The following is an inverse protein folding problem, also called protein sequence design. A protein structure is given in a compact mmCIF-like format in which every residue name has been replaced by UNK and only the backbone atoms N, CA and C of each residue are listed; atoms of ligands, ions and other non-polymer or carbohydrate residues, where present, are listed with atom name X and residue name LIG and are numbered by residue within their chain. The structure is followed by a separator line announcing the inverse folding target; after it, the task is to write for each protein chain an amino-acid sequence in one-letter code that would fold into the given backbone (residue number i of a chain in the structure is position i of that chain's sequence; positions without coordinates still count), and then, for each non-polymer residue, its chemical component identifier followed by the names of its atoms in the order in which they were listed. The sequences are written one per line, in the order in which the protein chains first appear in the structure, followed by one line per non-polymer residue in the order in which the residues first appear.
data_IF_200871258716
#
_entry.id   IF_200871258716
#
_cell.length_a   1.000
_cell.length_b   1.000
_cell.length_c   1.000
_cell.angle_alpha   90.00
_cell.angle_beta   90.00
_cell.angle_gamma   90.00
#
_symmetry.space_group_name_H-M   'P 1'
#
loop_
_entity.id
_entity.type
_entity.pdbx_description
1 polymer ?
#
# COMPACT_ATOMS: atom_id res chain seq x y z
N UNK A 1 60.20 -9.88 4.14
CA UNK A 1 58.56 -10.10 4.64
C UNK A 1 57.93 -9.24 4.98
N UNK A 2 57.79 -7.94 5.13
CA UNK A 2 57.20 -7.02 5.45
C UNK A 2 56.80 -6.18 4.12
N UNK A 3 56.80 -6.54 2.62
CA UNK A 3 56.12 -5.94 1.62
C UNK A 3 54.97 -6.76 0.86
N UNK A 4 54.98 -8.08 1.43
CA UNK A 4 53.61 -8.68 0.89
C UNK A 4 52.08 -8.36 1.98
N UNK A 5 52.45 -8.08 3.06
CA UNK A 5 51.35 -7.90 3.90
C UNK A 5 50.80 -6.65 3.65
N UNK A 6 51.10 -5.78 3.24
CA UNK A 6 50.51 -3.98 2.84
C UNK A 6 49.86 -4.14 1.36
N UNK A 7 50.32 -5.40 0.79
CA UNK A 7 49.68 -5.42 -0.52
C UNK A 7 48.17 -5.80 -0.46
N UNK A 8 47.73 -6.58 0.71
CA UNK A 8 46.79 -7.68 0.78
C UNK A 8 46.06 -6.35 1.49
N UNK A 9 46.24 -5.53 2.32
CA UNK A 9 45.27 -4.97 3.06
C UNK A 9 44.19 -3.93 1.89
N UNK A 10 45.58 -3.11 1.01
CA UNK A 10 44.89 -2.36 -0.19
C UNK A 10 43.87 -2.75 -1.11
N UNK A 11 44.01 -4.33 -1.35
CA UNK A 11 42.96 -5.11 -2.37
C UNK A 11 41.62 -5.03 -1.88
N UNK A 12 41.51 -5.34 -0.57
CA UNK A 12 39.82 -5.07 0.27
C UNK A 12 39.35 -4.00 0.45
N UNK A 13 39.58 -3.04 0.42
CA UNK A 13 39.23 -1.39 0.45
C UNK A 13 38.50 -1.26 -0.68
N UNK A 14 38.82 -1.96 -1.77
CA UNK A 14 38.80 -1.62 -3.51
C UNK A 14 37.46 -2.20 -4.13
N UNK A 15 37.25 -3.45 -3.10
CA UNK A 15 35.67 -4.23 -3.47
C UNK A 15 34.41 -4.08 -3.14
N UNK A 16 34.41 -3.05 -1.48
CA UNK A 16 33.72 -2.83 -0.43
C UNK A 16 33.23 -1.64 -1.49
N UNK A 17 33.53 -0.58 -2.40
CA UNK A 17 33.10 0.39 -3.12
C UNK A 17 31.88 0.19 -4.37
N UNK A 18 32.48 -1.54 -5.25
CA UNK A 18 31.83 -2.23 -6.16
C UNK A 18 30.48 -2.66 -5.74
N UNK A 19 29.98 -3.00 -4.44
CA UNK A 19 29.40 -4.04 -4.04
C UNK A 19 28.19 -2.86 -4.03
N UNK A 20 27.77 -1.54 -3.61
CA UNK A 20 26.89 -0.61 -3.01
C UNK A 20 26.45 -0.16 -4.24
N UNK A 21 26.73 -0.54 -5.60
CA UNK A 21 26.05 -0.01 -6.90
C UNK A 21 25.23 -0.85 -7.26
N UNK A 22 24.39 -1.68 -6.34
CA UNK A 22 23.31 -2.96 -6.75
C UNK A 22 22.37 -2.27 -5.72
N UNK A 23 22.39 -1.51 -4.46
CA UNK A 23 21.41 -1.00 -4.32
C UNK A 23 20.20 -0.25 -5.16
N UNK A 24 19.85 -0.87 -6.30
CA UNK A 24 18.69 -0.40 -7.01
C UNK A 24 17.65 -0.16 -5.50
N UNK A 25 16.99 0.84 -5.11
CA UNK A 25 15.71 0.82 -4.20
C UNK A 25 14.99 0.23 -4.72
N UNK A 26 14.70 -1.06 -4.17
CA UNK A 26 13.91 -2.31 -4.39
C UNK A 26 12.43 -1.34 -4.41
N UNK A 27 12.23 -1.12 -6.03
CA UNK A 27 10.98 -0.44 -6.17
C UNK A 27 9.76 -1.39 -5.43
N UNK A 28 8.80 -0.10 -4.64
CA UNK A 28 7.53 -0.93 -3.68
C UNK A 28 6.62 -1.99 -4.98
N UNK A 29 6.92 -2.95 -4.43
CA UNK A 29 6.42 -4.16 -5.73
C UNK A 29 4.59 -3.89 -5.56
N UNK A 30 3.90 -3.52 -6.64
CA UNK A 30 3.33 -2.88 -7.03
C UNK A 30 2.92 -1.42 -6.73
N UNK A 31 1.73 -0.77 -7.16
CA UNK A 31 1.39 0.82 -7.19
C UNK A 31 1.16 1.18 -5.78
N UNK A 32 1.63 2.17 -5.44
CA UNK A 32 1.04 2.72 -4.17
C UNK A 32 0.04 3.66 -4.45
N UNK A 33 -1.39 3.70 -3.57
CA UNK A 33 -2.47 4.62 -3.53
C UNK A 33 -2.13 5.91 -4.24
N UNK A 34 -3.25 6.18 -4.81
CA UNK A 34 -3.30 7.86 -5.49
C UNK A 34 -3.37 8.94 -4.55
N UNK A 35 -2.90 9.96 -4.70
CA UNK A 35 -3.70 11.62 -3.92
C UNK A 35 -4.94 10.80 -3.81
N UNK A 36 -5.33 11.28 -2.59
CA UNK A 36 -6.73 11.16 -1.84
C UNK A 36 -7.30 9.85 -1.91
N UNK A 37 -6.12 8.78 -2.04
CA UNK A 37 -6.87 7.39 -2.08
C UNK A 37 -6.48 6.82 -0.98
N UNK A 38 -6.58 5.64 -0.18
CA UNK A 38 -6.58 4.91 0.83
C UNK A 38 -6.58 3.70 0.65
N UNK A 39 -5.70 2.45 1.53
CA UNK A 39 -6.03 0.94 1.14
C UNK A 39 -7.38 0.54 1.96
N UNK A 40 -8.10 0.32 0.91
CA UNK A 40 -9.47 -0.04 1.42
C UNK A 40 -9.16 -1.57 1.82
N UNK A 41 -8.83 -2.39 0.94
CA UNK A 41 -8.90 -4.09 0.98
C UNK A 41 -7.74 -4.38 0.91
N UNK A 42 -7.69 -5.45 1.64
CA UNK A 42 -6.37 -6.43 1.83
C UNK A 42 -6.80 -8.16 1.66
N UNK A 43 -6.06 -8.59 0.88
CA UNK A 43 -6.69 -9.73 0.99
C UNK A 43 -4.87 -10.72 0.83
N UNK A 44 -5.29 -11.92 1.75
CA UNK A 44 -4.28 -12.66 1.45
C UNK A 44 -4.40 -14.24 1.31
N UNK A 45 -3.68 -14.72 0.50
CA UNK A 45 -4.28 -15.79 -0.30
C UNK A 45 -2.86 -16.62 -0.60
N UNK A 46 -2.18 -17.82 -0.42
CA UNK A 46 -1.40 -18.44 -0.74
C UNK A 46 -0.13 -17.96 0.01
N UNK A 47 0.82 -17.33 -0.18
CA UNK A 47 1.63 -16.29 0.00
C UNK A 47 1.67 -14.94 -0.99
N UNK A 48 0.48 -14.36 -1.34
CA UNK A 48 0.72 -13.16 -1.84
C UNK A 48 -0.68 -12.39 -0.77
N UNK A 49 -0.33 -11.41 -0.83
CA UNK A 49 -0.95 -10.21 -0.14
C UNK A 49 -1.42 -9.18 -1.63
N UNK A 50 -2.94 -9.26 -1.75
CA UNK A 50 -3.09 -8.04 -2.59
C UNK A 50 -3.64 -6.82 -1.98
N UNK A 51 -3.48 -5.53 -2.06
CA UNK A 51 -4.32 -4.51 -1.80
C UNK A 51 -4.91 -3.64 -2.78
N UNK A 52 -6.22 -2.84 -1.88
CA UNK A 52 -6.69 -2.49 -2.98
C UNK A 52 -7.00 -0.84 -2.70
N UNK A 53 -6.60 0.54 -3.32
CA UNK A 53 -6.91 1.62 -2.90
C UNK A 53 -8.52 2.01 -3.70
N UNK A 54 -8.60 2.63 -2.19
CA UNK A 54 -10.23 3.63 -2.55
C UNK A 54 -10.19 4.98 -2.05
N UNK A 55 -10.93 5.85 -2.85
CA UNK A 55 -11.15 7.46 -2.52
C UNK A 55 -11.62 7.16 -1.19
N UNK A 56 -10.93 8.48 -0.40
CA UNK A 56 -11.65 8.98 1.07
C UNK A 56 -12.67 9.84 0.95
N UNK A 57 -13.44 9.54 1.56
CA UNK A 57 -14.71 10.81 2.18
C UNK A 57 -14.44 12.47 2.63
N UNK A 58 -13.25 12.53 2.74
CA UNK A 58 -12.87 13.59 3.24
C UNK A 58 -11.24 13.71 3.59
N UNK A 59 -10.49 15.06 3.51
CA UNK A 59 -9.45 14.96 3.91
C UNK A 59 -8.23 15.08 2.57
N UNK A 60 -6.84 14.89 2.60
CA UNK A 60 -6.31 15.67 1.82
C UNK A 60 -5.31 14.18 2.05
N UNK A 61 -4.88 13.26 1.56
CA UNK A 61 -4.07 11.97 1.15
C UNK A 61 -2.90 11.82 0.76
N UNK A 62 -1.68 11.56 0.80
CA UNK A 62 -0.73 11.05 -0.22
C UNK A 62 0.27 12.43 -0.78
N UNK A 63 0.15 13.44 -0.31
CA UNK A 63 1.13 14.65 -0.56
C UNK A 63 2.34 14.57 -0.10
N UNK A 64 2.69 14.34 1.28
CA UNK A 64 3.42 14.19 1.88
C UNK A 64 3.85 12.64 2.50
N UNK A 65 5.16 11.85 1.83
CA UNK A 65 4.81 10.60 2.17
C UNK A 65 6.50 10.12 2.51
N UNK A 66 6.93 9.18 3.27
CA UNK A 66 7.28 8.94 3.54
C UNK A 66 7.79 6.95 3.34
N UNK A 67 9.02 6.43 2.83
CA UNK A 67 9.24 5.55 2.33
C UNK A 67 10.10 4.63 3.29
N UNK A 68 10.07 3.14 3.15
CA UNK A 68 11.07 2.03 3.71
C UNK A 68 10.75 2.29 5.19
N UNK A 69 9.39 2.33 5.32
CA UNK A 69 8.96 2.30 6.67
C UNK A 69 8.61 1.01 7.30
N UNK A 70 9.43 0.40 8.73
CA UNK A 70 8.76 -0.32 9.36
C UNK A 70 7.27 -1.05 9.89
N UNK A 71 7.06 0.27 10.21
CA UNK A 71 5.54 1.11 10.65
C UNK A 71 5.31 2.18 10.42
N UNK A 72 4.03 2.66 9.86
CA UNK A 72 3.83 4.20 10.17
C UNK A 72 3.58 4.82 11.10
N UNK A 73 3.65 5.78 11.75
CA UNK A 73 3.54 6.66 12.91
C UNK A 73 2.20 7.91 12.76
N UNK A 74 1.23 6.87 12.92
CA UNK A 74 -0.07 7.01 13.28
C UNK A 74 -0.81 8.56 13.96
N UNK A 75 0.30 8.29 15.36
CA UNK A 75 0.21 9.66 16.24
C UNK A 75 0.83 11.16 15.51
N UNK A 76 1.22 10.86 14.61
CA UNK A 76 1.33 11.93 13.43
C UNK A 76 1.10 12.37 12.54
N UNK A 77 -0.09 11.36 12.39
CA UNK A 77 -0.92 11.45 11.03
C UNK A 77 0.05 10.57 9.78
N UNK A 78 0.72 10.41 10.05
CA UNK A 78 1.31 9.30 8.87
C UNK A 78 0.57 7.66 9.09
N UNK A 79 -0.44 7.56 7.47
CA UNK A 79 -1.26 6.32 7.30
C UNK A 79 -0.62 5.42 6.52
N UNK A 80 -0.51 4.28 6.09
CA UNK A 80 0.16 3.01 5.08
C UNK A 80 -0.89 3.94 3.48
N UNK A 81 0.05 4.31 2.84
CA UNK A 81 -0.26 4.22 1.45
C UNK A 81 0.41 3.22 0.43
N UNK A 82 1.16 2.32 1.03
CA UNK A 82 1.64 1.32 -0.23
C UNK A 82 2.60 1.20 1.04
N UNK A 83 3.23 -0.41 0.05
CA UNK A 83 3.45 -1.47 0.79
C UNK A 83 4.62 -2.45 -0.04
N UNK A 84 5.90 -2.57 0.00
CA UNK A 84 6.79 -3.57 -0.65
C UNK A 84 7.91 -4.66 0.60
N UNK A 85 8.10 -5.95 -0.27
CA UNK A 85 9.35 -6.53 0.10
C UNK A 85 10.16 -6.07 0.55
N UNK A 86 10.86 -6.44 1.72
CA UNK A 86 11.89 -6.15 2.17
C UNK A 86 13.48 -6.70 1.36
N UNK A 87 14.21 -5.97 1.12
CA UNK A 87 15.37 -6.80 0.78
C UNK A 87 15.75 -8.16 1.80
N UNK A 88 15.58 -8.45 2.69
CA UNK A 88 15.62 -9.60 3.79
C UNK A 88 14.65 -10.59 3.28
N UNK A 89 13.82 -10.19 2.53
CA UNK A 89 12.72 -11.43 2.37
C UNK A 89 11.98 -11.71 3.47
N UNK A 90 11.82 -11.30 4.35
CA UNK A 90 11.08 -11.28 5.81
C UNK A 90 10.39 -10.93 6.12
N UNK A 91 10.33 -10.08 5.95
CA UNK A 91 9.89 -8.46 6.09
C UNK A 91 8.89 -7.80 5.18
N UNK A 92 8.38 -6.59 5.23
CA UNK A 92 7.66 -5.71 4.50
C UNK A 92 7.68 -3.97 5.02
N UNK A 93 8.15 -3.65 3.64
CA UNK A 93 8.67 -2.34 4.26
C UNK A 93 7.41 -1.32 3.40
N UNK A 94 6.65 -0.23 4.24
CA UNK A 94 6.08 0.58 4.11
C UNK A 94 6.03 2.15 3.54
N UNK A 95 4.99 2.62 2.56
CA UNK A 95 5.08 3.98 2.32
C UNK A 95 3.99 4.14 3.15
N UNK A 96 4.01 5.62 3.86
CA UNK A 96 3.40 6.09 4.90
C UNK A 96 3.83 7.54 4.62
N UNK A 97 2.20 7.98 4.53
CA UNK A 97 1.57 9.04 4.25
C UNK A 97 0.41 9.76 4.73
N UNK A 98 1.00 11.37 4.80
CA UNK A 98 0.35 12.03 5.44
C UNK A 98 -0.98 12.71 5.25
N UNK A 99 -1.91 12.43 6.08
CA UNK A 99 -3.39 12.39 6.25
C UNK A 99 -3.69 13.87 6.71
N UNK A 100 -4.38 14.68 6.18
CA UNK A 100 -5.16 16.15 6.72
C UNK A 100 -6.33 16.08 6.92
N UNK A 101 -6.87 15.97 7.68
CA UNK A 101 -8.21 15.61 8.43
C UNK A 101 -8.55 16.82 9.20
N UNK A 102 -10.07 17.28 9.49
CA UNK A 102 -10.16 18.48 10.26
C UNK A 102 -10.22 18.00 11.33
N UNK A 103 -10.87 16.33 11.69
CA UNK A 103 -11.11 15.54 12.79
C UNK A 103 -9.99 14.39 12.46
N UNK A 104 -9.02 13.97 14.35
CA UNK A 104 -7.65 13.20 14.24
C UNK A 104 -8.91 12.02 13.98
N UNK A 105 -8.45 11.11 12.99
CA UNK A 105 -8.43 9.59 12.52
C UNK A 105 -8.60 8.83 13.70
N UNK A 106 -9.62 8.07 14.04
CA UNK A 106 -9.78 6.94 15.26
C UNK A 106 -9.20 5.42 15.47
N UNK A 107 -8.14 5.00 15.78
CA UNK A 107 -8.16 3.18 16.28
C UNK A 107 -8.99 2.65 16.46
N UNK A 108 -9.90 1.79 15.90
CA UNK A 108 -10.74 1.00 15.42
C UNK A 108 -10.70 -0.54 16.09
N UNK A 109 -9.30 -0.53 15.42
CA UNK A 109 -8.91 -2.20 16.12
C UNK A 109 -7.56 -3.01 14.92
N UNK A 110 -7.64 -3.95 14.97
CA UNK A 110 -6.53 -4.82 14.67
C UNK A 110 -7.13 -6.29 14.48
N UNK A 111 -6.69 -6.51 13.04
CA UNK A 111 -7.02 -7.87 12.58
C UNK A 111 -5.86 -8.52 11.76
N UNK A 112 -5.89 -10.03 12.06
CA UNK A 112 -5.23 -10.77 11.40
C UNK A 112 -5.50 -11.64 9.98
N UNK A 113 -4.81 -11.21 8.86
CA UNK A 113 -5.45 -11.70 7.69
C UNK A 113 -4.64 -12.83 7.28
N UNK A 114 -5.00 -14.03 7.79
CA UNK A 114 -4.41 -15.49 6.80
C UNK A 114 -5.30 -16.07 5.85
N UNK A 115 -4.95 -16.34 4.53
CA UNK A 115 -6.12 -17.05 3.29
C UNK A 115 -7.61 -16.44 4.00
N UNK A 116 -7.60 -15.05 3.93
CA UNK A 116 -8.61 -14.32 4.18
C UNK A 116 -8.54 -12.78 3.70
N UNK A 117 -9.67 -12.01 3.78
CA UNK A 117 -9.93 -10.30 3.11
C UNK A 117 -10.05 -9.77 4.52
N UNK A 118 -9.58 -8.50 4.68
CA UNK A 118 -10.68 -7.06 5.15
C UNK A 118 -11.09 -6.45 3.98
N UNK A 119 -11.93 -6.03 4.33
CA UNK A 119 -12.64 -4.99 3.68
C UNK A 119 -13.20 -3.67 4.46
N UNK A 120 -12.53 -2.35 4.77
CA UNK A 120 -12.99 -1.22 4.87
C UNK A 120 -14.02 -0.69 3.89
N UNK A 121 -14.07 0.72 4.28
CA UNK A 121 -15.40 1.49 3.34
C UNK A 121 -16.26 2.15 4.20
N UNK A 122 -17.46 2.58 3.75
CA UNK A 122 -17.64 3.65 4.66
C UNK A 122 -18.93 2.84 4.94
N UNK A 123 -18.61 3.57 6.98
CA UNK A 123 -19.14 2.87 7.92
C UNK A 123 -20.74 3.02 7.75
N UNK A 124 -21.43 1.70 8.56
CA UNK A 124 -22.96 1.95 8.79
C UNK A 124 -23.53 3.17 9.22
N UNK A 125 -24.37 3.54 9.39
CA UNK A 125 -25.12 4.85 10.22
C UNK A 125 -25.25 4.22 11.77
N UNK A 126 -25.69 3.18 12.06
CA UNK A 126 -25.86 2.58 13.44
C UNK A 126 -24.57 2.20 13.96
N UNK A 127 -23.24 2.08 13.78
CA UNK A 127 -21.85 2.00 14.04
C UNK A 127 -21.11 3.48 13.72
N UNK A 128 -21.74 3.83 13.79
CA UNK A 128 -20.95 5.75 13.26
C UNK A 128 -20.63 6.02 14.87
N UNK A 129 -19.14 6.33 15.39
CA UNK A 129 -18.40 6.99 16.07
C UNK A 129 -19.34 8.51 16.89
N UNK A 130 -19.67 9.68 15.78
CA UNK A 130 -19.98 10.51 15.72
C UNK A 130 -21.23 10.49 15.19
N UNK A 131 -22.31 10.42 16.32
CA UNK A 131 -24.05 10.40 15.67
C UNK A 131 -24.69 11.50 14.73
N UNK A 132 -23.81 12.88 15.28
CA UNK A 132 -23.94 14.29 14.70
C UNK A 132 -23.32 14.48 13.66
N UNK A 133 -22.13 13.53 13.05
CA UNK A 133 -21.12 13.84 12.49
C UNK A 133 -21.69 13.94 10.73
N UNK A 134 -20.32 13.86 9.96
CA UNK A 134 -20.12 13.02 8.35
C UNK A 134 -20.22 11.69 8.58
N UNK A 135 -19.81 11.41 7.02
CA UNK A 135 -19.27 10.27 6.57
C UNK A 135 -18.51 9.86 7.50
N UNK A 136 -18.14 8.08 8.06
CA UNK A 136 -17.25 7.49 8.52
C UNK A 136 -16.68 6.65 7.63
N UNK A 137 -15.22 6.38 7.86
CA UNK A 137 -14.72 5.54 6.45
C UNK A 137 -13.35 4.82 7.19
N UNK A 138 -13.74 3.80 7.48
CA UNK A 138 -12.45 2.87 7.72
C UNK A 138 -11.44 2.38 6.73
N UNK A 139 -10.45 1.94 7.02
CA UNK A 139 -9.10 1.96 6.25
C UNK A 139 -7.92 1.47 7.04
N UNK A 140 -7.37 0.86 6.03
CA UNK A 140 -5.78 -0.03 6.82
C UNK A 140 -4.68 1.34 6.82
N UNK A 141 -4.49 1.40 7.70
CA UNK A 141 -3.71 2.36 8.22
C UNK A 141 -1.99 2.10 8.55
N UNK A 142 -2.17 0.73 9.27
CA UNK A 142 -0.41 0.29 8.83
C UNK A 142 -0.30 -1.63 8.63
N UNK A 143 0.07 -2.47 8.39
CA UNK A 143 0.44 -3.52 8.42
C UNK A 143 2.18 -4.13 8.53
N UNK A 144 1.93 -5.14 8.74
CA UNK A 144 3.27 -6.19 8.95
C UNK A 144 3.08 -7.44 8.95
N UNK A 145 3.60 -8.12 8.38
CA UNK A 145 4.24 -9.50 8.19
C UNK A 145 4.54 -10.17 8.99
N UNK A 146 3.26 -11.36 9.33
CA UNK A 146 3.55 -12.02 10.19
C UNK A 146 4.01 -13.81 9.92
N UNK A 147 5.04 -14.38 10.01
CA UNK A 147 5.37 -15.58 9.85
C UNK A 147 5.34 -16.37 11.07
N UNK A 148 4.00 -17.51 10.99
CA UNK A 148 3.82 -18.72 11.41
C UNK A 148 4.07 -19.93 11.33
N UNK A 149 4.64 -20.88 12.49
CA UNK A 149 5.37 -21.81 12.01
C UNK A 149 4.76 -22.59 10.50
N UNK A 150 3.39 -22.61 10.06
CA UNK A 150 3.37 -23.44 8.91
C UNK A 150 2.37 -22.23 7.88
N UNK A 151 2.09 -20.97 8.48
CA UNK A 151 1.61 -19.85 7.56
C UNK A 151 1.78 -18.57 7.14
N UNK A 152 2.10 -17.76 6.22
CA UNK A 152 2.00 -16.68 6.60
C UNK A 152 1.32 -15.89 6.68
N UNK A 153 1.29 -14.63 6.87
CA UNK A 153 0.26 -14.03 7.36
C UNK A 153 0.58 -12.13 7.25
N UNK A 154 -0.52 -11.40 7.68
CA UNK A 154 -0.39 -10.06 7.73
C UNK A 154 -1.19 -9.67 8.58
N UNK A 155 -0.76 -9.24 9.71
CA UNK A 155 -1.38 -7.79 10.65
C UNK A 155 -1.67 -6.82 10.24
N UNK A 156 -3.32 -6.59 10.31
CA UNK A 156 -3.37 -4.83 9.88
C UNK A 156 -3.90 -4.07 11.33
N UNK A 157 -3.76 -3.09 11.47
CA UNK A 157 -4.31 -1.77 11.86
C UNK A 157 -5.70 -1.21 11.15
N UNK A 158 -6.81 -1.39 12.21
CA UNK A 158 -8.02 -0.60 11.09
C UNK A 158 -8.45 0.89 11.89
N UNK A 159 -7.76 2.10 10.80
CA UNK A 159 -8.36 3.33 11.64
C UNK A 159 -9.64 3.90 10.75
N UNK A 160 -10.07 4.92 11.41
CA UNK A 160 -11.77 5.27 10.94
C UNK A 160 -11.08 6.78 10.49
N UNK A 161 -11.75 7.41 9.84
CA UNK A 161 -12.01 8.62 9.41
C UNK A 161 -13.20 9.33 9.67
N UNK A 162 -13.07 10.43 10.35
CA UNK A 162 -14.43 11.24 10.81
C UNK A 162 -14.49 12.12 10.10
N UNK A 163 -15.53 12.51 9.09
CA UNK A 163 -16.31 13.57 8.33
C UNK A 163 -16.75 14.90 9.38
N UNK A 164 -16.62 15.83 8.73
CA UNK A 164 -17.94 16.90 9.32
C UNK A 164 -19.30 17.07 8.60
N UNK A 165 -20.22 17.42 9.10
CA UNK A 165 -21.48 17.25 8.01
C UNK A 165 -21.36 17.97 7.10
N UNK A 166 -22.08 17.69 5.82
CA UNK A 166 -21.90 18.38 4.84
C UNK A 166 -20.17 18.44 4.32
N UNK A 167 -19.23 17.71 4.30
CA UNK A 167 -17.91 17.34 3.44
C UNK A 167 -18.58 16.82 2.41
N UNK A 168 -18.41 16.86 1.74
CA UNK A 168 -18.29 15.66 -0.06
C UNK A 168 -16.35 15.30 -0.39
N UNK A 169 -16.42 14.15 -0.90
CA UNK A 169 -15.35 13.36 -1.60
C UNK A 169 -14.62 14.19 -2.36
N UNK A 170 -13.27 14.31 -1.76
CA UNK A 170 -12.07 15.04 -2.88
C UNK A 170 -12.42 13.86 -4.45
N UNK A 171 -12.96 13.77 -5.17
CA UNK A 171 -12.88 13.34 -5.90
C UNK A 171 -11.38 13.10 -6.80
N UNK A 172 -10.59 12.02 -6.53
CA UNK A 172 -9.72 11.21 -7.72
C UNK A 172 -9.67 12.20 -8.37
N UNK A 173 -8.38 12.92 -8.81
CA UNK A 173 -8.61 13.48 -10.09
C UNK A 173 -8.24 12.61 -11.48
N UNK A 174 -8.80 12.21 -12.78
CA UNK A 174 -8.50 11.56 -13.36
C UNK A 174 -7.46 11.80 -13.90
N UNK A 175 -6.30 10.92 -14.13
CA UNK A 175 -5.28 11.48 -15.07
C UNK A 175 -5.63 11.71 -16.35
N UNK A 176 -4.53 13.12 -17.00
CA UNK A 176 -5.23 13.57 -18.07
C UNK A 176 -4.22 12.67 -19.00
N UNK A 177 -5.39 11.53 -19.87
CA UNK A 177 -4.78 11.34 -21.04
C UNK A 177 -4.73 12.17 -22.24
N UNK A 178 -3.57 12.36 -22.62
CA UNK A 178 -3.21 12.76 -23.60
C UNK A 178 -3.56 12.79 -24.28
N UNK A 179 -4.86 13.58 -25.58
CA UNK A 179 -4.72 12.99 -26.83
C UNK A 179 -3.97 12.56 -27.75
N UNK A 180 -4.53 11.64 -28.30
CA UNK A 180 -4.20 10.99 -30.00
C UNK A 180 -4.54 11.86 -30.83
N UNK A 181 -3.90 12.65 -31.87
CA UNK A 181 -3.76 13.29 -32.96
C UNK A 181 -4.94 12.92 -33.76
N UNK A 182 -6.22 13.74 -33.92
CA UNK A 182 -6.96 13.68 -35.19
C UNK A 182 -6.60 13.34 -36.20
N UNK A 183 -7.09 12.47 -36.94
CA UNK A 183 -7.64 12.57 -38.95
C UNK A 183 -8.77 11.95 -38.80
N UNK A 184 -9.44 12.80 -39.45
CA UNK A 184 -11.43 12.38 -40.06
C UNK A 184 -11.31 11.32 -41.36
N UNK A 185 -11.86 10.40 -41.37
CA UNK A 185 -12.93 10.54 -42.46
C UNK A 185 -14.19 9.56 -42.23
N UNK A 186 -15.72 9.73 -42.56
CA UNK A 186 -16.85 9.50 -42.96
C UNK A 186 -17.37 8.27 -42.67
N UNK A 187 -18.79 8.50 -42.27
CA UNK A 187 -19.82 7.82 -43.34
C UNK A 187 -20.60 7.22 -41.85
N UNK A 188 -21.68 6.60 -41.55
CA UNK A 188 -23.11 6.04 -41.84
C UNK A 188 -23.53 5.20 -40.14
N UNK A 189 -24.78 5.98 -40.16
CA UNK A 189 -25.77 5.46 -39.50
C UNK A 189 -26.10 5.07 -38.11
N UNK A 190 -27.26 5.79 -37.46
CA UNK A 190 -27.65 5.19 -36.47
C UNK A 190 -28.87 4.18 -35.82
N UNK A 191 -28.28 3.73 -34.99
CA UNK A 191 -29.80 2.93 -34.04
C UNK A 191 -29.18 2.84 -32.70
N UNK A 192 -30.19 4.07 -31.61
CA UNK A 192 -29.35 3.80 -30.31
C UNK A 192 -29.11 2.24 -29.54
N UNK A 193 -28.94 3.02 -28.32
CA UNK A 193 -29.18 2.25 -27.01
C UNK A 193 -28.71 3.06 -26.14
N UNK A 194 -29.88 2.95 -24.62
CA UNK A 194 -29.54 4.00 -23.76
C UNK A 194 -28.39 3.13 -22.74
N UNK A 195 -27.55 4.15 -22.31
CA UNK A 195 -26.36 3.96 -21.01
C UNK A 195 -26.68 2.81 -20.26
N UNK A 196 -25.78 1.91 -19.47
CA UNK A 196 -25.03 2.45 -18.59
C UNK A 196 -23.79 2.14 -18.28
N UNK A 197 -23.25 3.61 -18.13
CA UNK A 197 -21.71 3.78 -18.30
C UNK A 197 -21.71 4.01 -16.58
N UNK A 198 -21.61 2.78 -15.60
CA UNK A 198 -20.86 2.54 -14.84
C UNK A 198 -19.63 2.60 -14.49
N UNK A 199 -18.88 4.06 -14.45
CA UNK A 199 -17.42 4.00 -14.15
C UNK A 199 -16.73 3.13 -13.41
N UNK A 200 -16.39 2.06 -13.70
CA UNK A 200 -15.23 1.77 -12.86
C UNK A 200 -14.06 2.74 -12.49
N UNK A 201 -14.36 3.31 -11.59
CA UNK A 201 -13.27 3.89 -11.31
C UNK A 201 -11.95 2.93 -10.83
N UNK A 202 -10.63 2.92 -11.57
CA UNK A 202 -9.80 1.80 -11.39
C UNK A 202 -8.87 2.15 -10.36
N UNK A 203 -9.85 1.48 -9.16
CA UNK A 203 -9.10 1.03 -8.18
C UNK A 203 -7.85 -0.03 -8.37
N UNK A 204 -6.57 0.91 -7.94
CA UNK A 204 -5.47 0.35 -8.23
C UNK A 204 -5.05 -0.99 -7.30
N UNK A 205 -4.92 -2.13 -7.63
CA UNK A 205 -4.83 -3.30 -6.92
C UNK A 205 -3.01 -3.77 -7.10
N UNK A 206 -2.57 -3.65 -5.81
CA UNK A 206 -1.70 -3.73 -5.56
C UNK A 206 -1.10 -5.29 -5.26
N UNK A 207 0.01 -6.64 -5.91
CA UNK A 207 0.35 -7.95 -5.57
C UNK A 207 2.10 -7.25 -4.92
N UNK A 208 1.80 -8.39 -3.72
CA UNK A 208 3.06 -8.78 -2.81
C UNK A 208 3.59 -10.31 -2.76
N UNK A 209 4.32 -10.48 -2.74
CA UNK A 209 4.83 -11.83 -2.87
C UNK A 209 5.51 -11.97 -1.74
N UNK A 210 4.80 -12.95 -0.08
CA UNK A 210 6.01 -12.74 1.42
C UNK A 210 6.43 -14.11 1.04
N UNK A 211 7.53 -14.16 1.79
CA UNK A 211 8.58 -15.40 1.58
C UNK A 211 7.97 -16.18 2.62
N UNK A 212 8.10 -17.61 1.96
CA UNK A 212 7.43 -19.14 2.27
C UNK A 212 8.53 -19.21 3.98
N UNK A 213 8.14 -19.86 5.35
CA UNK A 213 8.82 -19.70 6.15
C UNK A 213 9.67 -20.98 5.56
N UNK A 214 10.67 -21.18 5.56
CA UNK A 214 11.91 -21.93 5.05
C UNK A 214 11.77 -23.32 6.29
N UNK A 215 11.66 -24.15 5.67
CA UNK A 215 11.43 -25.07 6.07
C UNK A 215 12.75 -25.43 6.52
N UNK A 216 13.03 -25.99 8.13
CA UNK A 216 14.20 -26.45 8.69
C UNK A 216 15.18 -26.57 7.44
N UNK A 217 16.84 -26.69 7.78
CA UNK A 217 17.73 -27.17 7.36
C UNK A 217 17.30 -28.73 7.99
N UNK A 218 17.42 -29.85 6.69
CA UNK A 218 17.85 -31.52 7.23
C UNK A 218 19.01 -31.05 7.64
N UNK A 219 19.11 -31.92 9.02
CA UNK A 219 20.30 -32.07 9.17
C UNK A 219 21.00 -33.10 8.24
N UNK A 220 21.79 -32.58 7.92
CA UNK A 220 22.49 -33.08 7.28
C UNK A 220 23.28 -34.47 8.01
N UNK A 221 23.27 -35.49 8.21
CA UNK A 221 23.64 -36.37 8.62
C UNK A 221 24.99 -36.78 7.73
N UNK A 222 26.40 -36.59 8.41
CA UNK A 222 27.68 -36.99 7.91
C UNK A 222 27.99 -37.74 9.12
#
# INVERSE_FOLDING_TARGET
MLLVSVLSCLLVTASASWFDRFNRRAVINGVPCSKNQVIRTVKHYNDIIEFECGPIPCGEFGIDCVDDQNQCQTEHNYFLSGMRGAPNNNSILLRCCKLQTKKKPIYVGTDKISYAYYEGGKVNGTELYDKNGGAEYDFVANARAETYIFCAGVRVWIYRILCEKGEEPIIAAPELTNSVVEEEEASGEASGEEQTNEAKDASKITVIYLPRPSSFPRKSNV
#
